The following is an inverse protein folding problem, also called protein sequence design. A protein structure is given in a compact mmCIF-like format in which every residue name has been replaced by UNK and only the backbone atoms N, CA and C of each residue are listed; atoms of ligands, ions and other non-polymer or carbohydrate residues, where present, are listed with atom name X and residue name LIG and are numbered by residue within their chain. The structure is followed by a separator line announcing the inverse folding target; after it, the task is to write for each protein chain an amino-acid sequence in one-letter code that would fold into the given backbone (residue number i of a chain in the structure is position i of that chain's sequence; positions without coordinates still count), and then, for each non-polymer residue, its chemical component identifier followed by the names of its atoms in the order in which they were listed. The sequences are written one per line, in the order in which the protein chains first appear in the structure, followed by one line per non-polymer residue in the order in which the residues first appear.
data_IF_728799541495
#
_entry.id   IF_728799541495
#
_cell.length_a   1.000
_cell.length_b   1.000
_cell.length_c   1.000
_cell.angle_alpha   90.00
_cell.angle_beta   90.00
_cell.angle_gamma   90.00
#
_symmetry.space_group_name_H-M   'P 1'
#
loop_
_entity.id
_entity.type
_entity.pdbx_description
1 polymer ?
#
# COMPACT_ATOMS: atom_id res chain seq x y z
N UNK A 1 21.49 -22.13 6.00
CA UNK A 1 19.55 -21.03 6.17
C UNK A 1 20.14 -19.98 6.90
N UNK A 2 19.86 -19.11 6.15
CA UNK A 2 20.36 -18.08 6.60
C UNK A 2 18.82 -16.95 7.21
N UNK A 3 19.68 -16.56 8.70
CA UNK A 3 18.70 -16.21 9.70
C UNK A 3 18.11 -14.84 9.11
N UNK A 4 16.93 -14.75 9.21
CA UNK A 4 16.30 -13.36 8.68
C UNK A 4 16.43 -12.46 9.93
N UNK A 5 17.01 -11.32 9.89
CA UNK A 5 17.15 -10.29 10.55
C UNK A 5 15.41 -9.42 10.88
N UNK A 6 15.36 -8.50 11.64
CA UNK A 6 14.10 -7.38 11.90
C UNK A 6 14.40 -6.43 10.86
N UNK A 7 15.63 -6.22 10.36
CA UNK A 7 15.54 -4.79 9.22
C UNK A 7 15.57 -6.16 8.35
N UNK A 8 16.05 -7.41 8.13
CA UNK A 8 15.25 -7.81 6.93
C UNK A 8 13.69 -8.03 6.73
N UNK A 9 13.49 -8.34 7.63
CA UNK A 9 11.65 -8.24 7.63
C UNK A 9 11.07 -6.39 7.43
N UNK A 10 11.70 -5.85 8.26
CA UNK A 10 11.04 -4.20 8.17
C UNK A 10 10.84 -3.87 6.41
N UNK A 11 12.30 -4.30 5.84
CA UNK A 11 12.67 -3.83 4.69
C UNK A 11 11.49 -5.01 3.76
N UNK A 12 10.99 -6.46 4.73
CA UNK A 12 10.08 -7.01 3.39
C UNK A 12 8.68 -5.96 3.27
N UNK A 13 7.80 -5.77 5.28
CA UNK A 13 7.29 -4.90 4.97
C UNK A 13 7.02 -3.50 4.29
N UNK A 14 8.04 -2.88 4.42
CA UNK A 14 8.29 -1.41 3.74
C UNK A 14 8.25 -1.94 2.31
N UNK A 15 8.96 -2.83 1.60
CA UNK A 15 8.66 -2.69 0.02
C UNK A 15 6.91 -3.22 -0.67
N UNK A 16 6.28 -4.63 0.59
CA UNK A 16 5.50 -4.61 0.37
C UNK A 16 3.67 -3.69 0.29
N UNK A 17 4.37 -2.93 1.42
CA UNK A 17 3.55 -1.81 1.58
C UNK A 17 3.79 -0.78 0.27
N UNK A 18 4.80 -0.41 -0.18
CA UNK A 18 4.87 0.22 -1.62
C UNK A 18 3.87 -0.56 -2.44
N UNK A 19 3.92 -1.77 -2.72
CA UNK A 19 3.42 -2.47 -3.37
C UNK A 19 2.04 -2.52 -3.53
N UNK A 20 1.38 -1.85 -2.36
CA UNK A 20 -0.11 -1.90 -2.11
C UNK A 20 -0.24 -0.04 -2.32
N UNK A 21 0.35 0.54 -2.36
CA UNK A 21 0.24 1.36 -2.39
C UNK A 21 -0.39 2.04 -4.22
N UNK A 22 0.32 1.54 -4.75
CA UNK A 22 -0.31 1.26 -6.38
C UNK A 22 -1.34 1.23 -6.42
N UNK A 23 -2.26 -0.23 -5.98
CA UNK A 23 -3.80 0.00 -5.79
C UNK A 23 -4.48 0.72 -4.74
N UNK A 24 -3.86 0.78 -3.88
CA UNK A 24 -4.85 1.74 -2.78
C UNK A 24 -4.97 3.08 -2.98
N UNK A 25 -4.21 3.77 -4.10
CA UNK A 25 -4.37 5.32 -4.81
C UNK A 25 -5.98 5.21 -5.53
N UNK A 26 -6.28 4.27 -5.53
CA UNK A 26 -7.48 4.26 -6.62
C UNK A 26 -8.45 3.39 -5.87
N UNK A 27 -9.64 3.61 -5.40
CA UNK A 27 -10.88 3.24 -5.03
C UNK A 27 -11.76 2.29 -6.38
N UNK A 28 -11.98 1.00 -6.78
CA UNK A 28 -12.66 0.35 -7.41
C UNK A 28 -14.21 0.55 -7.10
N UNK A 29 -15.12 0.88 -7.88
CA UNK A 29 -16.52 0.98 -7.66
C UNK A 29 -17.08 -0.17 -8.79
N UNK A 30 -18.41 -0.42 -8.17
CA UNK A 30 -19.08 -1.10 -9.18
C UNK A 30 -19.13 -1.02 -10.05
N UNK A 31 -19.01 -2.17 -11.01
CA UNK A 31 -18.97 -1.96 -13.08
C UNK A 31 -17.66 -1.09 -13.39
N UNK A 32 -16.43 -1.49 -12.43
CA UNK A 32 -15.12 -1.39 -13.44
C UNK A 32 -14.97 -0.02 -13.59
N UNK A 33 -15.42 0.80 -12.71
CA UNK A 33 -15.40 2.42 -12.29
C UNK A 33 -14.59 2.72 -11.27
N UNK A 34 -13.65 3.69 -11.74
CA UNK A 34 -11.96 4.11 -10.58
C UNK A 34 -12.38 5.76 -10.38
N UNK A 35 -11.97 5.91 -9.28
CA UNK A 35 -11.37 7.35 -9.00
C UNK A 35 -10.77 7.62 -8.01
N UNK A 36 -9.59 8.37 -7.89
CA UNK A 36 -8.72 8.47 -7.05
C UNK A 36 -9.46 8.52 -5.59
N UNK A 37 -8.74 7.78 -4.64
CA UNK A 37 -9.05 7.34 -3.07
C UNK A 37 -8.92 8.80 -2.38
N UNK A 38 -9.81 8.89 -1.93
CA UNK A 38 -9.80 10.24 -0.44
C UNK A 38 -8.76 10.01 -0.05
N UNK A 39 -7.86 11.52 0.67
CA UNK A 39 -7.19 11.28 2.13
C UNK A 39 -7.22 10.79 2.92
N UNK A 40 -9.10 10.72 3.35
CA UNK A 40 -9.52 9.42 4.58
C UNK A 40 -9.41 8.16 4.09
N UNK A 41 -8.76 8.18 2.84
CA UNK A 41 -8.96 6.60 2.38
C UNK A 41 -7.01 6.53 2.33
N UNK A 42 -6.18 7.31 2.54
CA UNK A 42 -5.00 7.39 2.38
C UNK A 42 -4.14 5.83 2.87
N UNK A 43 -4.30 5.96 3.90
CA UNK A 43 -4.17 5.05 5.30
C UNK A 43 -4.37 3.66 4.82
N UNK A 44 -5.99 3.21 4.51
CA UNK A 44 -6.00 2.12 3.74
C UNK A 44 -5.65 1.56 2.52
N UNK A 45 -5.00 2.48 2.01
CA UNK A 45 -4.07 2.93 0.44
C UNK A 45 -2.70 1.76 1.03
N UNK A 46 -2.19 2.03 2.46
CA UNK A 46 -0.85 1.47 2.32
C UNK A 46 -0.64 0.55 3.22
N UNK A 47 -2.26 0.17 4.50
CA UNK A 47 -1.91 -1.12 5.17
C UNK A 47 -1.77 -2.40 4.48
N UNK A 48 -0.77 -3.10 5.41
CA UNK A 48 -0.82 -4.56 5.39
C UNK A 48 -1.87 -5.49 6.82
N UNK A 49 -2.77 -6.46 6.03
CA UNK A 49 -3.27 -7.14 6.72
C UNK A 49 -2.46 -8.07 7.21
N UNK A 50 -2.96 -8.30 9.18
CA UNK A 50 -2.27 -9.76 9.43
C UNK A 50 -2.00 -10.87 8.76
N UNK A 51 -3.49 -11.51 8.22
CA UNK A 51 -2.92 -12.44 7.22
C UNK A 51 -2.44 -12.58 6.18
N UNK A 52 -2.20 -11.58 5.86
CA UNK A 52 -1.04 -11.75 4.67
C UNK A 52 0.32 -11.34 4.81
N UNK A 53 0.52 -12.06 5.40
CA UNK A 53 1.91 -11.77 6.21
C UNK A 53 2.96 -12.79 5.10
N UNK A 54 2.48 -13.84 4.79
CA UNK A 54 2.99 -14.37 3.80
C UNK A 54 3.30 -13.80 2.65
N UNK A 55 2.56 -12.86 2.16
CA UNK A 55 3.04 -12.13 0.56
C UNK A 55 4.24 -11.50 1.11
N UNK A 56 4.79 -11.05 2.19
CA UNK A 56 6.15 -10.24 3.10
C UNK A 56 7.43 -10.97 2.13
N UNK A 57 6.80 -12.47 1.62
CA UNK A 57 8.31 -13.10 0.16
C UNK A 57 9.54 -13.46 1.34
N UNK A 58 9.14 -13.70 2.50
CA UNK A 58 10.42 -14.03 3.62
C UNK A 58 10.45 -15.69 4.16
N UNK A 59 11.20 -16.51 3.79
CA UNK A 59 11.51 -17.71 4.77
C UNK A 59 11.29 -17.68 5.94
N UNK A 60 9.80 -17.57 6.59
CA UNK A 60 9.64 -17.76 7.72
C UNK A 60 8.65 -18.76 7.92
N UNK A 61 8.20 -18.97 8.39
CA UNK A 61 7.04 -19.63 9.21
C UNK A 61 6.06 -18.72 9.47
N UNK A 62 4.92 -18.71 9.54
CA UNK A 62 3.47 -17.95 9.90
C UNK A 62 3.51 -17.64 11.58
N UNK A 63 3.59 -18.29 11.92
CA UNK A 63 4.04 -18.12 13.46
C UNK A 63 5.03 -17.14 13.71
N UNK A 64 6.31 -17.84 12.77
CA UNK A 64 7.72 -16.92 13.50
C UNK A 64 7.61 -15.34 12.66
N UNK A 65 6.84 -15.10 11.55
CA UNK A 65 6.28 -14.05 11.00
C UNK A 65 5.92 -13.25 12.06
N UNK A 66 4.29 -13.98 12.64
CA UNK A 66 3.46 -12.75 13.52
C UNK A 66 4.30 -12.77 14.87
N UNK A 67 5.16 -13.09 15.34
CA UNK A 67 5.68 -12.92 16.70
C UNK A 67 6.65 -12.12 16.81
N UNK A 68 7.21 -11.60 15.43
CA UNK A 68 8.84 -10.63 15.41
C UNK A 68 7.79 -9.50 14.74
N UNK A 69 6.63 -9.56 13.76
CA UNK A 69 6.02 -8.68 13.61
C UNK A 69 5.06 -7.56 15.15
N UNK A 70 4.60 -8.55 16.43
CA UNK A 70 4.06 -8.30 17.65
C UNK A 70 5.41 -7.61 18.37
N UNK A 71 6.77 -8.46 18.28
CA UNK A 71 7.85 -7.26 18.75
C UNK A 71 8.23 -5.92 18.31
N UNK A 72 8.05 -5.97 16.62
CA UNK A 72 8.07 -4.73 16.32
C UNK A 72 7.16 -3.76 16.68
N UNK A 73 5.87 -4.33 16.89
CA UNK A 73 5.09 -3.03 16.89
C UNK A 73 5.36 -2.69 18.37
N UNK A 74 5.33 -3.64 19.71
CA UNK A 74 5.81 -3.05 20.56
C UNK A 74 7.06 -2.34 20.64
N UNK A 75 7.79 -2.47 20.09
CA UNK A 75 9.23 -1.71 20.02
C UNK A 75 8.71 -0.31 19.38
N UNK A 76 7.26 -0.01 18.87
CA UNK A 76 7.12 1.40 17.66
C UNK A 76 7.97 1.47 16.75
N UNK A 77 7.99 0.28 15.92
CA UNK A 77 8.88 0.15 14.52
C UNK A 77 7.77 -0.13 13.92
N UNK A 78 6.57 -0.32 13.83
CA UNK A 78 5.67 -0.67 13.12
C UNK A 78 4.11 -0.37 13.76
N UNK A 79 3.40 0.87 13.17
CA UNK A 79 2.15 0.83 13.96
C UNK A 79 1.54 -0.19 13.40
N UNK A 80 0.23 0.18 14.16
CA UNK A 80 -0.84 -1.20 14.73
C UNK A 80 -2.35 -0.88 14.69
N UNK A 81 -3.30 -1.23 13.89
CA UNK A 81 -4.76 -0.97 13.88
C UNK A 81 -5.22 -2.30 14.25
N UNK A 82 -5.05 -2.10 15.74
CA UNK A 82 -6.11 -3.41 16.30
C UNK A 82 -7.44 -3.68 15.80
N UNK A 83 -8.41 -3.14 15.72
CA UNK A 83 -9.28 -3.34 15.20
C UNK A 83 -10.04 -3.26 13.53
N UNK A 84 -9.04 -3.20 13.09
CA UNK A 84 -8.86 -3.87 11.44
C UNK A 84 -7.43 -4.84 11.62
N UNK A 85 -6.77 -5.32 12.15
CA UNK A 85 -5.62 -6.23 12.23
C UNK A 85 -4.82 -5.76 10.91
N UNK A 86 -4.55 -4.89 10.96
CA UNK A 86 -3.41 -3.73 9.92
C UNK A 86 -2.06 -3.47 10.57
N UNK A 87 -1.47 -3.76 10.21
CA UNK A 87 0.05 -3.13 10.67
C UNK A 87 0.79 -1.98 9.31
N UNK A 88 1.24 -1.21 9.31
CA UNK A 88 2.27 -0.51 8.54
C UNK A 88 4.03 0.50 9.00
N UNK A 89 4.35 0.74 8.54
CA UNK A 89 5.38 1.20 8.94
C UNK A 89 5.37 3.02 8.35
N UNK A 90 4.77 4.01 9.06
CA UNK A 90 4.51 5.08 9.20
C UNK A 90 5.78 5.66 8.85
N UNK A 91 6.00 6.90 7.65
CA UNK A 91 7.42 7.51 7.17
C UNK A 91 6.64 8.67 5.99
N UNK A 92 7.26 9.67 6.40
CA UNK A 92 7.19 10.46 5.18
C UNK A 92 7.04 10.26 3.88
N UNK A 93 8.07 9.26 3.41
CA UNK A 93 8.70 8.10 2.48
C UNK A 93 7.50 7.86 1.48
N UNK A 94 6.55 6.98 2.65
CA UNK A 94 5.20 6.61 2.51
C UNK A 94 4.34 7.50 1.60
N UNK A 95 4.27 8.93 1.93
CA UNK A 95 3.78 9.92 1.93
C UNK A 95 4.04 10.38 0.04
N UNK A 96 5.02 10.38 0.51
CA UNK A 96 5.79 10.89 -0.73
C UNK A 96 5.51 9.99 -1.89
N UNK A 97 5.24 8.34 -2.29
CA UNK A 97 5.07 7.29 -2.56
C UNK A 97 3.51 7.50 -2.52
N UNK A 98 2.62 7.80 -1.91
CA UNK A 98 1.28 7.79 -2.30
C UNK A 98 1.16 9.42 -3.10
N UNK A 99 1.39 10.15 -2.78
CA UNK A 99 1.45 11.55 -3.46
C UNK A 99 1.82 11.32 -4.72
N UNK A 100 2.70 10.39 -5.13
CA UNK A 100 3.34 10.06 -6.07
C UNK A 100 2.23 9.16 -7.43
N UNK A 101 2.02 8.22 -6.74
CA UNK A 101 0.77 6.99 -6.97
C UNK A 101 -0.53 7.94 -7.48
N UNK A 102 -0.82 8.96 -6.80
CA UNK A 102 -2.24 9.64 -7.19
C UNK A 102 -1.88 10.49 -7.80
N UNK A 103 -0.99 11.51 -8.50
CA UNK A 103 -0.43 11.79 -9.38
C UNK A 103 -0.03 11.14 -10.52
N UNK A 104 0.27 10.18 -10.47
CA UNK A 104 0.19 8.82 -11.93
C UNK A 104 -1.22 8.98 -12.18
N UNK A 105 -2.02 8.26 -11.20
CA UNK A 105 -3.06 7.65 -11.40
C UNK A 105 -4.09 9.35 -12.29
N UNK A 106 -4.18 10.01 -11.62
CA UNK A 106 -4.81 11.62 -11.99
C UNK A 106 -4.21 12.09 -13.38
N UNK A 107 -2.37 12.08 -13.91
CA UNK A 107 -1.88 12.14 -15.63
C UNK A 107 -2.84 11.36 -16.20
N UNK A 108 -3.52 9.96 -15.83
CA UNK A 108 -3.90 9.15 -16.80
C UNK A 108 -5.72 9.04 -16.90
N UNK A 109 -6.23 10.32 -16.42
CA UNK A 109 -7.41 10.58 -16.31
C UNK A 109 -8.33 9.85 -15.64
N UNK A 110 -7.58 9.56 -14.32
CA UNK A 110 -8.82 9.33 -13.30
C UNK A 110 -8.99 10.52 -12.20
N UNK A 111 -10.46 10.18 -12.20
CA UNK A 111 -10.47 11.82 -11.63
C UNK A 111 -10.47 11.55 -10.02
N UNK A 112 -10.83 12.56 -9.15
CA UNK A 112 -10.95 12.75 -7.83
C UNK A 112 -12.39 13.16 -7.65
N UNK A 113 -12.75 13.38 -6.91
CA UNK A 113 -13.84 14.55 -5.64
C UNK A 113 -15.74 13.93 -6.39
N UNK A 114 -16.06 14.54 -5.37
CA UNK A 114 -17.59 14.02 -5.41
C UNK A 114 -18.44 14.96 -7.10
N UNK A 115 -19.17 14.37 -7.20
CA UNK A 115 -20.05 15.42 -8.50
C UNK A 115 -21.41 15.74 -6.92
N UNK A 116 -21.03 16.64 -7.28
CA UNK A 116 -22.28 17.50 -6.64
C UNK A 116 -24.15 17.39 -7.35
N UNK A 117 -23.90 17.48 -8.52
CA UNK A 117 -25.06 17.11 -9.46
C UNK A 117 -25.50 16.11 -9.39
N UNK A 118 -24.84 15.17 -9.61
CA UNK A 118 -25.32 13.86 -9.50
C UNK A 118 -25.31 12.99 -8.51
N UNK A 119 -25.01 13.26 -7.24
CA UNK A 119 -24.62 12.70 -5.93
C UNK A 119 -23.99 11.70 -5.92
N UNK A 120 -22.71 11.84 -7.04
CA UNK A 120 -22.36 10.29 -6.83
C UNK A 120 -20.28 10.59 -6.39
N UNK A 121 -19.32 9.46 -6.51
CA UNK A 121 -18.23 9.42 -7.00
C UNK A 121 -17.65 10.11 -8.28
N UNK A 122 -16.83 11.23 -8.24
CA UNK A 122 -16.66 10.89 -10.36
C UNK A 122 -15.92 10.15 -10.45
N UNK A 123 -15.75 9.32 -11.33
CA UNK A 123 -15.15 7.85 -11.88
C UNK A 123 -15.19 7.74 -13.24
N UNK A 124 -13.92 6.93 -13.60
CA UNK A 124 -13.56 6.63 -15.29
C UNK A 124 -13.98 4.62 -15.43
N UNK A 125 -14.38 4.60 -16.67
CA UNK A 125 -14.20 3.26 -16.63
C UNK A 125 -12.69 2.47 -17.18
N UNK A 126 -12.09 1.86 -16.85
CA UNK A 126 -11.08 1.15 -16.94
C UNK A 126 -11.34 -0.15 -17.24
N UNK A 127 -10.83 -0.97 -18.16
CA UNK A 127 -11.69 -2.34 -18.41
C UNK A 127 -10.35 -2.91 -17.56
N UNK A 128 -10.54 -4.15 -16.54
CA UNK A 128 -9.71 -5.19 -15.80
C UNK A 128 -8.75 -5.52 -16.30
N UNK A 129 -8.42 -5.85 -17.15
CA UNK A 129 -6.53 -6.43 -17.94
C UNK A 129 -5.85 -5.25 -17.73
N UNK A 130 -6.57 -3.77 -18.10
CA UNK A 130 -6.18 -2.45 -18.50
C UNK A 130 -5.72 -2.17 -17.22
N UNK A 131 -6.62 -1.70 -15.98
CA UNK A 131 -6.46 -1.68 -14.59
C UNK A 131 -5.37 -2.28 -13.87
N UNK A 132 -5.45 -3.74 -14.26
CA UNK A 132 -4.07 -4.63 -13.54
C UNK A 132 -2.99 -4.07 -13.88
N UNK A 133 -2.76 -4.11 -15.98
CA UNK A 133 -1.59 -3.74 -16.32
C UNK A 133 -1.03 -2.82 -15.73
N UNK A 134 -1.80 -1.54 -16.05
CA UNK A 134 -1.52 0.16 -14.87
C UNK A 134 -1.27 -0.18 -13.91
N UNK A 135 -1.51 -0.96 -12.88
CA UNK A 135 -1.40 -1.21 -11.28
C UNK A 135 -0.04 -1.95 -11.20
N UNK A 136 0.30 -2.80 -11.64
CA UNK A 136 1.82 -3.43 -12.09
C UNK A 136 2.49 -2.26 -12.76
N UNK A 137 2.59 -1.42 -13.29
CA UNK A 137 3.70 -0.66 -14.14
C UNK A 137 3.57 0.43 -13.18
N UNK A 138 2.38 0.95 -11.92
CA UNK A 138 2.76 1.85 -11.40
C UNK A 138 3.76 1.05 -9.98
N UNK A 139 3.11 -0.17 -10.00
CA UNK A 139 3.69 -0.83 -8.94
C UNK A 139 5.68 -0.92 -8.91
N UNK A 140 5.67 -0.99 -9.92
CA UNK A 140 7.00 -1.10 -10.52
C UNK A 140 7.81 0.01 -10.26
N UNK A 141 6.89 0.90 -11.07
CA UNK A 141 7.60 2.61 -10.53
C UNK A 141 8.49 3.00 -9.56
N UNK A 142 6.97 2.57 -8.68
CA UNK A 142 6.98 2.97 -7.28
C UNK A 142 8.05 2.14 -6.23
N UNK A 143 8.09 0.71 -7.02
CA UNK A 143 9.43 -0.23 -6.15
C UNK A 143 10.95 0.73 -6.79
N UNK A 144 10.87 0.95 -7.88
CA UNK A 144 12.15 1.58 -8.40
C UNK A 144 12.60 2.76 -7.46
N UNK A 145 11.40 2.98 -7.31
CA UNK A 145 12.03 4.85 -6.77
C UNK A 145 12.02 4.77 -5.21
N UNK A 146 11.06 4.15 -4.37
CA UNK A 146 10.70 4.07 -3.10
C UNK A 146 10.91 2.92 -2.26
N UNK A 147 11.16 1.80 -3.04
CA UNK A 147 11.07 0.39 -2.88
C UNK A 147 12.56 0.39 -1.55
N UNK A 148 13.36 0.64 -1.49
CA UNK A 148 14.68 0.58 -0.64
C UNK A 148 13.79 1.89 0.89
N UNK A 149 13.85 1.32 1.69
CA UNK A 149 13.00 1.60 3.12
C UNK A 149 14.52 2.53 3.73
N UNK A 150 14.50 3.76 3.76
CA UNK A 150 15.70 4.61 4.21
C UNK A 150 16.21 4.06 6.00
N UNK A 151 17.37 3.53 6.14
CA UNK A 151 17.03 3.31 7.05
C UNK A 151 17.25 4.56 8.38
N UNK A 152 16.76 4.51 9.76
CA UNK A 152 16.72 5.43 10.99
C UNK A 152 18.49 5.82 11.25
N UNK A 153 18.69 6.85 10.80
CA UNK A 153 20.32 7.55 11.42
C UNK A 153 19.77 7.65 12.38
#
# INVERSE_FOLDING_TARGET
MERVTDEQLLDAVWRRQIEVTARGAITRYIGGLYAISGDSWRRYGQELHIMDRDKLGISLSWGHIRRRLVRLIEAGRIAWATSQCTFWIDSPRMEEAYQYATAWWTARGVPSGYDEKQKCMRTVKIPEPAAEALQNTLSAELLARFGVREGNR
#
